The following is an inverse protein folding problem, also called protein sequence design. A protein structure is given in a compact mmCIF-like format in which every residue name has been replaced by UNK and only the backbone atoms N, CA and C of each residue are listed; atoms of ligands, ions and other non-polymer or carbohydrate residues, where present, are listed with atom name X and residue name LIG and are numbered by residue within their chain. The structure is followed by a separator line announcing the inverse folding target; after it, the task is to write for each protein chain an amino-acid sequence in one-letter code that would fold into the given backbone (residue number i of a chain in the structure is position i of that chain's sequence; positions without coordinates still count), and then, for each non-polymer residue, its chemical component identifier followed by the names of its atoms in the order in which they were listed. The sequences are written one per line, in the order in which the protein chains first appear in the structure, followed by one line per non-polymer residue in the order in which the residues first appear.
data_IF_643930861724
#
_entry.id   IF_643930861724
#
_cell.length_a   1.000
_cell.length_b   1.000
_cell.length_c   1.000
_cell.angle_alpha   90.00
_cell.angle_beta   90.00
_cell.angle_gamma   90.00
#
_symmetry.space_group_name_H-M   'P 1'
#
loop_
_entity.id
_entity.type
_entity.pdbx_description
1 polymer ?
#
# COMPACT_ATOMS: atom_id res chain seq x y z
N UNK A 1 15.56 -4.18 53.35
CA UNK A 1 15.93 -4.79 52.07
C UNK A 1 15.17 -4.51 51.56
N UNK A 2 14.36 -3.49 50.09
CA UNK A 2 13.76 -3.51 49.35
C UNK A 2 13.30 -3.95 48.24
N UNK A 3 12.56 -5.49 48.53
CA UNK A 3 12.25 -5.63 46.78
C UNK A 3 11.94 -4.84 45.71
N UNK A 4 13.07 -4.55 44.67
CA UNK A 4 12.64 -3.68 43.53
C UNK A 4 11.97 -4.05 42.79
N UNK A 5 10.05 -3.67 42.35
CA UNK A 5 9.65 -4.31 41.73
C UNK A 5 9.96 -4.37 40.16
N UNK A 6 10.70 -5.17 39.93
CA UNK A 6 11.24 -4.73 38.06
C UNK A 6 10.33 -4.42 37.64
N UNK A 7 9.87 -2.91 36.99
CA UNK A 7 8.96 -2.72 36.22
C UNK A 7 9.13 -3.24 34.83
N UNK A 8 8.22 -3.78 34.42
CA UNK A 8 8.22 -4.58 33.09
C UNK A 8 8.04 -3.60 32.18
N UNK A 9 8.97 -3.65 31.68
CA UNK A 9 9.33 -2.29 30.51
C UNK A 9 7.85 -2.51 29.40
N UNK A 10 7.13 -1.91 29.34
CA UNK A 10 6.35 -1.48 28.24
C UNK A 10 7.25 -1.33 26.94
N UNK A 11 6.98 -2.34 26.10
CA UNK A 11 7.70 -2.48 25.02
C UNK A 11 6.15 -2.54 24.01
N UNK A 12 6.60 -1.37 22.81
CA UNK A 12 5.03 -1.28 22.36
C UNK A 12 5.90 -1.42 20.74
N UNK A 13 5.16 -2.94 20.04
CA UNK A 13 5.98 -3.05 18.86
C UNK A 13 5.39 -2.17 17.71
N UNK A 14 5.90 -2.01 16.37
CA UNK A 14 5.13 -1.51 15.37
C UNK A 14 3.94 -1.95 15.08
N UNK A 15 3.99 -3.29 14.38
CA UNK A 15 2.84 -3.99 14.12
C UNK A 15 2.68 -5.93 15.41
N UNK A 16 1.64 -6.11 15.30
CA UNK A 16 1.38 -7.12 16.27
C UNK A 16 0.88 -8.73 15.56
N UNK A 17 1.46 -8.91 14.50
CA UNK A 17 1.13 -10.12 13.82
C UNK A 17 0.35 -11.31 14.66
N UNK A 18 0.92 -11.91 15.67
CA UNK A 18 0.79 -12.81 16.96
C UNK A 18 -0.86 -12.29 17.35
N UNK A 19 -1.29 -11.10 17.25
CA UNK A 19 -2.54 -10.89 17.75
C UNK A 19 -3.80 -11.07 16.33
N UNK A 20 -2.92 -10.83 15.38
CA UNK A 20 -3.94 -11.44 14.31
C UNK A 20 -4.58 -12.77 13.93
N UNK A 21 -3.06 -13.64 14.77
CA UNK A 21 -3.01 -15.15 14.77
C UNK A 21 -3.95 -15.54 15.74
N UNK A 22 -3.68 -14.85 16.83
CA UNK A 22 -5.02 -15.24 17.79
C UNK A 22 -6.55 -15.09 17.75
N UNK A 23 -6.67 -14.06 17.22
CA UNK A 23 -8.06 -13.18 16.53
C UNK A 23 -8.88 -14.33 15.16
N UNK A 24 -8.19 -15.32 15.08
CA UNK A 24 -8.59 -16.17 13.66
C UNK A 24 -8.08 -17.67 13.64
N UNK A 25 -7.35 -17.98 14.72
CA UNK A 25 -6.78 -19.10 14.28
C UNK A 25 -8.05 -20.56 14.73
N UNK A 26 -8.67 -20.39 15.62
CA UNK A 26 -10.40 -21.16 15.72
C UNK A 26 -11.13 -21.40 14.69
N UNK A 27 -10.98 -20.27 14.26
CA UNK A 27 -11.77 -20.65 12.07
C UNK A 27 -10.55 -20.84 11.40
N UNK A 28 -9.10 -20.60 11.52
CA UNK A 28 -7.85 -20.96 10.26
C UNK A 28 -7.72 -22.37 10.36
N UNK A 29 -7.35 -22.70 11.37
CA UNK A 29 -7.00 -24.29 12.09
C UNK A 29 -7.65 -25.36 11.39
N UNK A 30 -9.02 -25.55 11.84
CA UNK A 30 -9.30 -26.50 10.88
C UNK A 30 -9.47 -26.54 9.27
N UNK A 31 -9.68 -25.39 8.85
CA UNK A 31 -9.28 -25.16 7.46
C UNK A 31 -7.69 -25.68 6.90
N UNK A 32 -7.22 -25.07 7.57
CA UNK A 32 -5.65 -25.56 7.55
C UNK A 32 -5.63 -27.27 7.27
N UNK A 33 -5.91 -27.74 8.53
CA UNK A 33 -5.61 -29.46 8.73
C UNK A 33 -6.45 -30.16 7.41
N UNK A 34 -7.46 -29.63 7.12
CA UNK A 34 -8.14 -29.85 5.89
C UNK A 34 -7.54 -29.85 4.50
N UNK A 35 -7.03 -28.95 4.32
CA UNK A 35 -6.07 -28.37 3.11
C UNK A 35 -4.85 -29.37 3.20
N UNK A 36 -4.08 -29.45 4.39
CA UNK A 36 -2.95 -30.30 4.51
C UNK A 36 -3.33 -32.46 4.49
N UNK A 37 -4.50 -32.21 5.10
CA UNK A 37 -5.07 -33.64 4.37
C UNK A 37 -5.30 -33.79 2.77
N UNK A 38 -6.00 -33.13 2.22
CA UNK A 38 -6.57 -33.17 1.01
C UNK A 38 -4.97 -33.00 -0.16
N UNK A 39 -4.16 -32.50 0.71
CA UNK A 39 -2.93 -32.81 -0.31
C UNK A 39 -2.58 -31.67 -1.63
N UNK A 40 -3.27 -30.74 -1.72
CA UNK A 40 -3.85 -29.92 -2.99
C UNK A 40 -3.20 -28.35 -2.91
N UNK A 41 -2.05 -28.30 -2.99
CA UNK A 41 -1.15 -26.98 -2.37
C UNK A 41 -1.36 -25.98 -3.22
N UNK A 42 -1.44 -26.30 -4.47
CA UNK A 42 -1.21 -25.03 -5.93
C UNK A 42 -2.65 -25.38 -6.88
N UNK A 43 -3.15 -24.09 -6.90
CA UNK A 43 -4.74 -23.94 -7.70
C UNK A 43 -5.52 -25.22 -6.68
N UNK A 44 -6.76 -24.13 -7.24
CA UNK A 44 -7.79 -25.36 -6.36
C UNK A 44 -8.89 -24.39 -6.02
N UNK A 45 -10.12 -24.35 -5.21
CA UNK A 45 -10.74 -23.80 -4.80
C UNK A 45 -10.81 -22.74 -3.94
N UNK A 46 -9.82 -22.54 -3.48
CA UNK A 46 -9.76 -21.95 -2.03
C UNK A 46 -9.14 -20.47 -2.71
N UNK A 47 -8.19 -20.45 -3.61
CA UNK A 47 -8.05 -18.74 -4.35
C UNK A 47 -8.94 -18.47 -5.13
N UNK A 48 -9.84 -18.99 -5.55
CA UNK A 48 -10.95 -18.75 -6.38
C UNK A 48 -12.01 -18.28 -5.74
N UNK A 49 -12.02 -18.97 -4.48
CA UNK A 49 -13.12 -18.39 -3.32
C UNK A 49 -12.77 -17.33 -2.64
N UNK A 50 -11.21 -16.83 -2.46
CA UNK A 50 -10.76 -15.74 -2.08
C UNK A 50 -10.76 -14.72 -3.00
N UNK A 51 -10.45 -14.90 -4.49
CA UNK A 51 -11.20 -13.78 -5.44
C UNK A 51 -11.89 -13.33 -5.23
N UNK A 52 -13.31 -14.13 -5.67
CA UNK A 52 -14.37 -13.82 -5.14
C UNK A 52 -14.95 -12.81 -4.47
N UNK A 53 -14.45 -13.33 -3.40
CA UNK A 53 -14.85 -12.79 -2.32
C UNK A 53 -14.49 -11.45 -1.66
N UNK A 54 -12.76 -10.82 -2.49
CA UNK A 54 -12.33 -9.87 -2.89
C UNK A 54 -12.93 -8.78 -3.50
N UNK A 55 -13.39 -9.62 -4.68
CA UNK A 55 -13.92 -8.59 -5.63
C UNK A 55 -15.22 -7.92 -5.77
N UNK A 56 -16.23 -9.00 -4.25
CA UNK A 56 -17.50 -8.75 -3.66
C UNK A 56 -17.07 -7.02 -2.69
N UNK A 57 -15.95 -7.70 -1.67
CA UNK A 57 -15.39 -6.80 -0.92
C UNK A 57 -15.33 -5.24 -1.73
N UNK A 58 -14.82 -5.27 -2.77
CA UNK A 58 -13.98 -4.12 -3.76
C UNK A 58 -15.08 -3.60 -4.87
N UNK A 59 -16.07 -4.56 -4.63
CA UNK A 59 -17.17 -3.92 -5.26
C UNK A 59 -16.67 -3.87 -7.03
N UNK A 60 -15.98 -4.85 -7.09
CA UNK A 60 -15.40 -4.98 -8.48
C UNK A 60 -15.86 -6.09 -9.13
N UNK A 61 -15.40 -6.53 -10.75
CA UNK A 61 -16.09 -7.29 -11.57
C UNK A 61 -15.42 -8.62 -11.36
N UNK A 62 -14.02 -8.63 -10.72
CA UNK A 62 -12.88 -9.33 -10.95
C UNK A 62 -11.79 -8.92 -10.07
N UNK A 63 -11.54 -10.04 -9.32
CA UNK A 63 -9.80 -10.15 -8.76
C UNK A 63 -8.86 -11.49 -9.21
N UNK A 64 -7.93 -11.41 -8.88
CA UNK A 64 -6.72 -12.22 -9.70
C UNK A 64 -5.83 -12.15 -8.44
N UNK A 65 -5.77 -13.07 -8.15
CA UNK A 65 -4.91 -13.26 -6.95
C UNK A 65 -3.23 -13.71 -7.51
N UNK A 66 -2.13 -12.89 -7.04
CA UNK A 66 -1.00 -13.17 -7.41
C UNK A 66 0.37 -13.39 -6.38
N UNK A 67 1.16 -13.15 -6.89
CA UNK A 67 2.88 -13.53 -6.23
C UNK A 67 2.63 -12.88 -4.88
N UNK A 68 2.91 -11.39 -5.08
CA UNK A 68 2.78 -10.52 -4.46
C UNK A 68 2.75 -8.80 -5.40
N UNK A 69 2.89 -7.74 -4.34
CA UNK A 69 1.60 -6.25 -5.29
C UNK A 69 3.27 -6.07 -5.93
N UNK A 70 4.31 -6.34 -5.81
CA UNK A 70 5.38 -6.15 -6.95
C UNK A 70 4.83 -6.46 -8.41
N UNK A 71 5.06 -7.89 -8.02
CA UNK A 71 4.77 -8.58 -9.56
C UNK A 71 2.89 -8.16 -9.82
N UNK A 72 2.04 -7.93 -8.80
CA UNK A 72 0.84 -7.67 -9.33
C UNK A 72 0.83 -5.97 -10.28
N UNK A 73 1.55 -5.29 -10.20
CA UNK A 73 1.47 -3.98 -10.31
C UNK A 73 2.71 -4.33 -12.25
N UNK A 74 3.48 -5.44 -12.08
CA UNK A 74 4.41 -5.98 -13.59
C UNK A 74 3.36 -6.15 -14.39
N UNK A 75 2.46 -7.24 -13.91
CA UNK A 75 1.10 -7.97 -14.53
C UNK A 75 0.33 -7.01 -14.88
N UNK A 76 -0.44 -6.28 -14.51
CA UNK A 76 -1.03 -4.98 -14.38
C UNK A 76 -0.93 -4.14 -15.83
N UNK A 77 0.66 -4.05 -15.20
CA UNK A 77 1.05 -2.91 -16.95
C UNK A 77 1.28 -4.25 -18.23
N UNK A 78 1.36 -5.27 -17.96
CA UNK A 78 1.21 -6.08 -19.23
C UNK A 78 -0.16 -6.29 -19.75
N UNK A 79 -0.93 -6.59 -18.95
CA UNK A 79 -2.23 -6.54 -19.20
C UNK A 79 -2.93 -5.37 -20.32
N UNK A 80 -2.37 -4.35 -20.39
CA UNK A 80 -2.66 -3.11 -21.12
C UNK A 80 -2.17 -3.77 -22.96
N UNK A 81 -1.26 -4.62 -23.13
CA UNK A 81 -0.29 -5.03 -23.79
C UNK A 81 -0.23 -3.61 -24.80
N UNK A 82 0.36 -2.34 -23.93
CA UNK A 82 0.86 -1.07 -24.62
C UNK A 82 2.29 -1.45 -25.83
N UNK A 83 1.54 -0.77 -27.14
CA UNK A 83 2.66 -0.80 -28.09
C UNK A 83 2.78 0.79 -28.33
N UNK A 84 4.24 0.80 -28.79
CA UNK A 84 4.97 2.20 -28.72
C UNK A 84 5.60 2.74 -27.61
N UNK A 85 5.88 3.85 -27.16
CA UNK A 85 6.64 4.67 -26.46
C UNK A 85 5.32 5.32 -25.56
N UNK A 86 6.05 4.67 -24.58
CA UNK A 86 4.83 4.60 -23.14
C UNK A 86 5.43 5.37 -21.73
N UNK A 87 4.64 6.04 -21.18
CA UNK A 87 4.98 6.81 -20.14
C UNK A 87 4.57 6.59 -19.57
N UNK A 88 4.88 6.37 -17.83
CA UNK A 88 4.53 5.85 -16.50
C UNK A 88 4.76 6.70 -15.60
N UNK A 89 3.74 7.76 -15.06
CA UNK A 89 3.11 9.07 -14.39
C UNK A 89 3.10 7.93 -13.00
N UNK A 90 3.77 8.62 -11.62
CA UNK A 90 3.77 8.07 -10.63
C UNK A 90 4.49 9.19 -9.75
N UNK A 91 3.90 9.04 -8.33
CA UNK A 91 3.94 9.99 -6.92
C UNK A 91 5.53 9.40 -6.74
N UNK A 92 6.50 10.74 -6.58
CA UNK A 92 7.87 10.73 -5.76
C UNK A 92 7.94 10.09 -4.72
N UNK A 93 7.43 9.92 -4.18
CA UNK A 93 7.22 9.40 -2.46
C UNK A 93 6.92 8.32 -2.44
N UNK A 94 6.29 7.06 -3.33
CA UNK A 94 5.85 5.80 -3.38
C UNK A 94 6.92 4.65 -3.10
N UNK A 95 6.83 3.71 -2.99
CA UNK A 95 7.76 2.35 -3.11
C UNK A 95 8.72 2.19 -3.94
N UNK A 96 9.56 1.80 -3.82
CA UNK A 96 11.05 1.71 -5.02
C UNK A 96 10.08 0.07 -6.36
N UNK A 97 8.57 -0.74 -5.93
CA UNK A 97 8.43 -1.78 -6.29
C UNK A 97 7.54 -0.96 -7.46
N UNK A 98 7.40 0.59 -7.32
CA UNK A 98 6.27 1.05 -8.17
C UNK A 98 7.15 0.87 -9.81
N UNK A 99 8.69 1.69 -9.59
CA UNK A 99 9.61 1.84 -10.12
C UNK A 99 10.27 0.56 -10.76
N UNK A 100 10.44 -0.41 -9.98
CA UNK A 100 10.75 -2.19 -10.57
C UNK A 100 9.56 -2.43 -11.60
N UNK A 101 7.51 -2.08 -11.34
CA UNK A 101 7.22 -2.66 -11.94
C UNK A 101 7.41 -2.57 -14.28
N UNK A 102 7.83 -1.20 -14.20
CA UNK A 102 8.00 -0.73 -15.28
C UNK A 102 9.68 -0.82 -15.99
N UNK A 103 10.23 -0.80 -14.80
CA UNK A 103 11.90 -0.75 -15.63
C UNK A 103 12.15 -2.30 -15.70
N UNK A 104 11.29 -3.29 -15.30
CA UNK A 104 11.24 -4.87 -16.16
C UNK A 104 10.36 -5.32 -17.11
N UNK A 105 9.32 -4.32 -17.60
CA UNK A 105 8.79 -4.08 -18.85
C UNK A 105 9.91 -4.40 -20.08
N UNK A 106 9.09 -5.07 -21.07
CA UNK A 106 9.96 -5.03 -22.42
C UNK A 106 8.98 -3.87 -23.08
N UNK A 107 10.30 -3.25 -23.92
CA UNK A 107 9.46 -1.64 -25.17
C UNK A 107 10.31 -0.60 -24.65
N UNK A 108 9.43 0.32 -24.85
CA UNK A 108 9.69 1.60 -24.76
C UNK A 108 9.15 1.87 -23.52
N UNK A 109 9.68 2.14 -22.29
CA UNK A 109 9.16 2.80 -21.25
C UNK A 109 9.65 3.96 -20.54
N UNK A 110 9.08 5.33 -20.39
CA UNK A 110 9.69 6.18 -19.58
C UNK A 110 9.31 6.29 -18.24
N UNK A 111 10.03 7.02 -17.62
CA UNK A 111 9.20 6.86 -15.98
C UNK A 111 8.98 8.12 -15.71
N UNK A 112 8.06 9.01 -15.02
CA UNK A 112 7.86 10.28 -14.98
C UNK A 112 7.29 10.42 -13.38
N UNK A 113 8.26 11.23 -12.20
CA UNK A 113 8.11 11.21 -10.80
C UNK A 113 7.21 12.74 -10.67
N UNK A 114 6.11 12.57 -10.32
CA UNK A 114 5.74 13.87 -9.76
C UNK A 114 5.62 14.13 -8.52
N UNK A 115 5.62 15.31 -7.96
CA UNK A 115 5.79 15.50 -6.28
C UNK A 115 4.65 15.23 -5.70
N UNK A 116 4.44 15.10 -4.87
CA UNK A 116 3.20 14.93 -4.04
C UNK A 116 2.53 16.11 -2.88
N UNK A 117 0.99 16.05 -2.78
CA UNK A 117 0.46 17.00 -1.98
C UNK A 117 0.75 17.33 -0.50
N UNK A 118 0.09 17.71 -0.05
CA UNK A 118 0.01 17.69 1.53
C UNK A 118 -0.18 16.63 2.63
N UNK A 119 -1.28 15.63 1.56
CA UNK A 119 -1.66 14.62 1.97
C UNK A 119 -0.83 13.50 1.54
N UNK A 120 0.44 13.80 0.92
CA UNK A 120 1.42 12.61 0.57
C UNK A 120 0.85 11.71 -1.23
N UNK A 121 -0.38 12.70 -1.43
CA UNK A 121 -1.19 12.12 -2.56
C UNK A 121 -0.38 12.15 -3.96
N UNK A 122 -0.18 11.90 -4.68
CA UNK A 122 0.15 12.83 -6.44
C UNK A 122 -0.47 13.96 -6.37
N UNK A 123 0.66 15.30 -6.41
CA UNK A 123 -0.12 16.33 -6.87
C UNK A 123 -0.71 16.60 -8.21
N UNK A 124 -2.18 16.71 -8.12
CA UNK A 124 -3.28 16.62 -9.45
C UNK A 124 -2.46 17.55 -10.15
N UNK A 125 -2.16 18.75 -9.46
CA UNK A 125 -2.19 20.21 -10.55
C UNK A 125 -0.95 19.74 -11.18
N UNK A 126 0.01 19.30 -10.73
CA UNK A 126 1.18 18.96 -11.60
C UNK A 126 1.65 18.05 -12.33
N UNK A 127 0.39 17.12 -12.10
CA UNK A 127 0.03 15.85 -13.17
C UNK A 127 -0.15 16.42 -14.27
N UNK A 128 -1.42 17.45 -13.91
CA UNK A 128 -1.84 18.14 -15.12
C UNK A 128 -1.08 18.79 -15.98
N UNK A 129 -0.46 19.72 -15.62
CA UNK A 129 0.87 20.97 -15.83
C UNK A 129 1.53 19.58 -16.82
N UNK A 130 2.06 18.84 -16.62
CA UNK A 130 2.95 17.59 -17.46
C UNK A 130 2.32 17.06 -18.54
N UNK A 131 1.14 16.64 -18.47
CA UNK A 131 0.21 16.25 -19.74
C UNK A 131 0.34 17.43 -20.20
N UNK A 132 -0.38 18.54 -20.18
CA UNK A 132 -0.47 19.98 -21.35
C UNK A 132 0.88 20.07 -22.19
N UNK A 133 1.88 19.89 -21.09
CA UNK A 133 3.27 20.06 -22.12
C UNK A 133 4.07 18.42 -23.03
N UNK A 134 3.66 17.03 -22.02
CA UNK A 134 4.23 16.47 -22.63
C UNK A 134 3.56 15.02 -22.93
N UNK A 135 2.07 14.95 -22.80
CA UNK A 135 1.04 14.05 -23.66
C UNK A 135 1.81 13.87 -25.08
N UNK A 136 2.14 14.87 -25.84
CA UNK A 136 2.12 14.44 -27.16
C UNK A 136 3.43 13.50 -27.83
N UNK A 137 4.19 13.60 -26.74
CA UNK A 137 5.93 12.54 -26.85
C UNK A 137 5.52 11.28 -26.93
N UNK A 138 4.16 10.95 -26.63
CA UNK A 138 4.19 9.43 -26.03
C UNK A 138 3.26 8.97 -26.69
N UNK A 139 3.03 7.67 -27.17
CA UNK A 139 1.82 6.84 -28.01
C UNK A 139 0.92 6.48 -26.75
N UNK A 140 1.40 6.06 -25.64
CA UNK A 140 0.79 5.80 -24.60
C UNK A 140 0.83 6.50 -23.26
N UNK A 141 -0.30 6.53 -22.15
CA UNK A 141 0.75 7.11 -21.04
C UNK A 141 -0.39 6.26 -19.72
N UNK A 142 0.54 6.16 -18.63
CA UNK A 142 0.03 5.21 -17.98
C UNK A 142 0.21 6.49 -16.51
N UNK A 143 -1.00 6.94 -15.98
CA UNK A 143 -0.97 6.84 -14.03
C UNK A 143 -1.45 5.93 -13.26
N UNK A 144 -0.19 6.10 -12.40
CA UNK A 144 0.04 5.10 -11.43
C UNK A 144 0.03 5.71 -10.17
N UNK A 145 -1.53 6.40 -9.71
CA UNK A 145 -1.62 6.63 -8.13
C UNK A 145 -1.04 5.78 -7.24
N UNK A 146 -0.71 6.15 -5.93
CA UNK A 146 -0.61 5.38 -4.71
C UNK A 146 -1.18 5.87 -3.67
N UNK A 147 -1.93 5.06 -3.28
CA UNK A 147 -2.39 5.28 -2.15
C UNK A 147 -1.87 5.13 -0.98
N UNK A 148 -0.75 6.09 -0.74
CA UNK A 148 0.15 5.80 0.11
C UNK A 148 -0.05 6.13 1.73
N UNK A 149 0.04 5.25 2.43
CA UNK A 149 -0.06 4.99 3.87
C UNK A 149 -2.07 4.85 4.35
N UNK A 150 -2.53 4.28 3.37
CA UNK A 150 -3.83 4.47 3.52
C UNK A 150 -4.63 5.29 3.48
N UNK A 151 -4.36 6.28 2.63
CA UNK A 151 -5.06 7.64 2.46
C UNK A 151 -5.31 7.42 1.04
N UNK A 152 -6.09 8.00 0.51
CA UNK A 152 -6.49 7.79 -1.02
C UNK A 152 -6.35 8.67 -1.85
N UNK A 153 -5.71 8.51 -2.81
CA UNK A 153 -5.04 9.99 -3.84
C UNK A 153 -6.90 10.15 -4.36
N UNK A 154 -7.12 11.67 -4.76
CA UNK A 154 -7.73 12.30 -4.90
C UNK A 154 -8.32 11.59 -6.68
N UNK A 155 -8.97 10.50 -6.54
CA UNK A 155 -9.27 9.58 -7.73
C UNK A 155 -10.59 10.30 -8.37
N UNK A 156 -11.43 11.53 -8.03
CA UNK A 156 -11.65 12.62 -8.86
C UNK A 156 -10.88 12.90 -10.08
N UNK A 157 -10.05 13.69 -9.64
CA UNK A 157 -9.34 14.57 -10.39
C UNK A 157 -8.47 13.85 -11.16
N UNK A 158 -7.67 12.74 -10.81
CA UNK A 158 -6.65 11.73 -11.50
C UNK A 158 -7.84 11.06 -12.84
N UNK A 159 -8.95 10.76 -12.55
CA UNK A 159 -10.06 10.55 -14.04
C UNK A 159 -10.18 11.20 -14.54
N UNK A 160 -10.35 12.59 -13.84
CA UNK A 160 -10.94 13.45 -14.63
C UNK A 160 -9.84 13.88 -16.05
N UNK A 161 -8.50 14.13 -15.10
CA UNK A 161 -7.46 13.94 -15.85
C UNK A 161 -6.98 13.02 -16.96
N UNK A 162 -7.46 11.63 -16.92
CA UNK A 162 -6.81 10.88 -17.22
C UNK A 162 -7.76 10.23 -18.72
N UNK A 163 -9.36 10.49 -18.66
CA UNK A 163 -10.16 11.03 -19.47
C UNK A 163 -9.79 12.49 -20.55
N UNK A 164 -9.76 13.68 -20.41
CA UNK A 164 -8.95 14.47 -20.84
C UNK A 164 -8.07 14.15 -21.71
N UNK A 165 -6.51 12.75 -21.39
CA UNK A 165 -5.49 13.36 -21.85
C UNK A 165 -5.39 11.71 -22.57
N UNK A 166 -6.58 10.88 -22.07
CA UNK A 166 -6.68 9.47 -22.53
C UNK A 166 -5.10 8.71 -22.42
N UNK A 167 -5.94 8.33 -20.71
CA UNK A 167 -4.66 7.89 -20.36
C UNK A 167 -5.35 6.66 -19.85
N UNK A 168 -4.44 5.65 -19.46
CA UNK A 168 -4.64 4.45 -18.53
C UNK A 168 -4.48 4.94 -17.31
N UNK A 169 -5.11 4.06 -16.20
CA UNK A 169 -5.08 4.29 -15.36
C UNK A 169 -4.55 3.14 -14.41
N UNK A 170 -4.05 2.85 -13.48
CA UNK A 170 -3.39 1.18 -12.43
C UNK A 170 -2.90 1.95 -11.40
N UNK A 171 -4.21 1.95 -10.20
CA UNK A 171 -4.36 1.88 -9.14
C UNK A 171 -3.21 1.17 -7.73
N UNK A 172 -2.02 1.64 -7.73
CA UNK A 172 -1.19 1.27 -6.38
C UNK A 172 -1.86 1.20 -5.23
N UNK A 173 -3.05 0.04 -4.67
CA UNK A 173 -3.71 0.11 -3.38
C UNK A 173 -3.07 -0.67 -2.26
N UNK A 174 -1.92 -1.05 -2.72
CA UNK A 174 -0.80 -1.70 -1.41
C UNK A 174 -0.94 -1.25 -0.29
N UNK A 175 -0.99 0.07 0.35
CA UNK A 175 -1.56 0.33 1.20
C UNK A 175 -3.04 0.73 1.96
N UNK A 176 -3.96 0.53 0.67
CA UNK A 176 -5.28 0.89 1.29
C UNK A 176 -6.41 0.52 0.69
N UNK A 177 -6.27 -0.59 1.47
CA UNK A 177 -7.53 -2.36 1.67
C UNK A 177 -8.33 -1.92 2.17
N UNK A 178 -9.84 -1.27 1.97
CA UNK A 178 -10.94 -0.94 2.54
C UNK A 178 -10.83 0.35 2.36
N UNK A 179 -9.90 1.14 1.74
CA UNK A 179 -10.34 2.95 2.06
C UNK A 179 -10.69 3.49 0.94
N UNK A 180 -11.68 4.94 1.33
CA UNK A 180 -12.88 4.81 0.40
C UNK A 180 -12.98 6.89 -0.12
N UNK A 181 -13.18 6.73 -0.86
CA UNK A 181 -13.40 8.28 -1.36
C UNK A 181 -14.50 9.44 -0.56
N UNK A 182 -14.70 10.66 -0.69
CA UNK A 182 -15.48 11.37 -0.29
C UNK A 182 -16.83 10.91 -0.88
N UNK A 183 -16.82 9.99 -2.31
CA UNK A 183 -18.12 9.50 -2.99
C UNK A 183 -18.49 8.38 -2.52
N UNK A 184 -18.03 8.00 -1.72
CA UNK A 184 -18.44 6.29 -0.62
C UNK A 184 -17.74 5.41 -1.32
N UNK A 185 -16.56 5.52 -2.68
CA UNK A 185 -16.83 4.25 -3.46
C UNK A 185 -15.11 3.72 -3.20
N UNK A 186 -14.69 2.63 -2.96
CA UNK A 186 -13.58 2.48 -2.17
C UNK A 186 -12.62 2.54 -3.60
N UNK A 187 -11.11 2.47 -3.20
CA UNK A 187 -10.07 2.39 -3.92
C UNK A 187 -10.09 0.65 -5.17
N UNK A 188 -9.41 1.03 -6.14
CA UNK A 188 -10.00 0.26 -6.92
C UNK A 188 -11.15 -0.10 -8.15
N UNK A 189 -12.10 0.77 -8.12
CA UNK A 189 -13.14 1.34 -8.74
C UNK A 189 -13.20 2.68 -9.56
N UNK A 190 -12.06 2.98 -9.65
CA UNK A 190 -11.47 4.46 -10.51
C UNK A 190 -10.52 3.71 -11.58
N UNK A 191 -9.47 2.97 -11.78
CA UNK A 191 -8.86 2.67 -12.22
C UNK A 191 -8.78 1.49 -13.33
N UNK A 192 -8.81 1.81 -14.54
CA UNK A 192 -8.22 0.18 -15.59
C UNK A 192 -8.13 -1.28 -14.67
N UNK A 193 -7.29 -0.71 -13.41
CA UNK A 193 -6.91 -1.92 -12.78
C UNK A 193 -6.58 -1.05 -11.62
N UNK A 194 -6.42 -2.12 -10.61
CA UNK A 194 -5.83 -1.79 -9.26
C UNK A 194 -5.05 -2.80 -8.44
N UNK A 195 -4.25 -2.37 -7.76
CA UNK A 195 -3.24 -3.49 -7.29
C UNK A 195 -3.06 -3.39 -5.93
N UNK A 196 -3.02 -4.34 -5.18
CA UNK A 196 -2.85 -4.82 -3.89
C UNK A 196 -2.02 -5.69 -3.38
N UNK A 197 -1.06 -5.12 -2.59
CA UNK A 197 0.21 -6.15 -1.65
C UNK A 197 -0.83 -7.03 -0.23
N UNK A 198 -0.66 -8.19 -0.53
CA UNK A 198 -1.06 -8.56 1.01
C UNK A 198 0.25 -9.47 1.96
N UNK A 199 1.66 -8.46 1.88
CA UNK A 199 2.70 -8.41 2.30
C UNK A 199 2.45 -8.81 3.80
N UNK A 200 2.30 -10.03 4.84
CA UNK A 200 2.13 -9.59 5.99
C UNK A 200 1.52 -8.18 7.31
N UNK A 201 2.75 -7.51 7.44
CA UNK A 201 2.47 -6.07 7.85
C UNK A 201 1.27 -5.36 6.92
N UNK A 202 0.69 -5.90 6.01
CA UNK A 202 -0.73 -5.07 5.60
C UNK A 202 -1.66 -4.77 6.19
N UNK A 203 -2.88 -4.15 5.82
CA UNK A 203 -4.22 -4.20 6.87
C UNK A 203 -4.81 -5.67 6.47
N UNK A 204 -4.60 -5.90 4.93
CA UNK A 204 -5.10 -7.44 4.66
C UNK A 204 -3.83 -7.96 4.37
N UNK A 205 -3.59 -8.64 5.66
CA UNK A 205 -1.59 -9.08 5.07
C UNK A 205 -1.87 -10.60 4.81
N UNK A 206 -1.23 -11.29 4.33
CA UNK A 206 -1.40 -13.01 4.34
C UNK A 206 -0.46 -13.50 5.71
N UNK A 207 0.57 -14.37 5.33
CA UNK A 207 1.48 -15.41 6.10
C UNK A 207 2.68 -15.00 5.07
N UNK A 208 2.55 -14.70 4.52
CA UNK A 208 4.26 -14.50 3.31
C UNK A 208 3.84 -13.70 2.12
N UNK A 209 4.17 -13.38 0.87
CA UNK A 209 4.25 -12.60 0.12
C UNK A 209 2.68 -12.99 -0.77
N UNK A 210 1.70 -12.25 -0.88
CA UNK A 210 1.05 -12.58 -1.68
C UNK A 210 0.09 -10.53 -2.22
N UNK A 211 -0.33 -10.89 -3.45
CA UNK A 211 -1.08 -9.54 -4.26
C UNK A 211 -2.42 -10.14 -4.34
N UNK A 212 -3.00 -9.08 -5.23
CA UNK A 212 -4.28 -9.00 -5.76
C UNK A 212 -4.12 -8.24 -6.61
N UNK A 213 -4.75 -8.33 -7.93
CA UNK A 213 -5.00 -6.96 -9.11
C UNK A 213 -6.80 -7.11 -9.20
N UNK A 214 -7.42 -6.35 -8.87
CA UNK A 214 -8.70 -6.38 -9.57
C UNK A 214 -8.97 -5.19 -10.83
N UNK A 215 -10.43 -5.34 -11.58
CA UNK A 215 -10.64 -5.05 -12.69
C UNK A 215 -11.98 -5.03 -13.21
N UNK A 216 -12.41 -4.11 -14.02
CA UNK A 216 -14.16 -4.40 -14.41
C UNK A 216 -14.14 -5.10 -15.13
N UNK A 217 -12.60 -5.00 -16.57
CA UNK A 217 -12.49 -5.32 -17.65
C UNK A 217 -12.42 -7.05 -17.76
N UNK A 218 -13.08 -7.79 -18.53
CA UNK A 218 -13.40 -8.82 -18.51
C UNK A 218 -11.81 -9.21 -19.77
N UNK A 219 -11.11 -8.38 -20.36
CA UNK A 219 -10.17 -8.73 -21.28
C UNK A 219 -9.09 -8.76 -20.40
N UNK A 220 -8.70 -7.79 -19.46
CA UNK A 220 -7.80 -7.47 -18.36
C UNK A 220 -7.81 -8.73 -17.57
N UNK A 221 -8.50 -9.23 -17.16
CA UNK A 221 -9.30 -10.60 -16.35
C UNK A 221 -8.43 -11.70 -17.10
N UNK A 222 -8.76 -12.06 -18.52
CA UNK A 222 -8.62 -12.97 -19.20
C UNK A 222 -7.03 -12.85 -19.32
N UNK A 223 -6.61 -12.32 -19.42
CA UNK A 223 -4.73 -11.56 -19.61
C UNK A 223 -4.18 -11.71 -18.65
N UNK A 224 -4.18 -10.99 -17.36
CA UNK A 224 -3.92 -11.57 -15.76
C UNK A 224 -3.85 -13.35 -15.59
N UNK A 225 -5.07 -13.99 -15.63
CA UNK A 225 -4.87 -15.24 -15.83
C UNK A 225 -4.14 -15.89 -16.59
N UNK A 226 -3.80 -15.74 -17.53
CA UNK A 226 -2.96 -16.21 -18.65
C UNK A 226 -1.32 -15.57 -18.34
N UNK A 227 -1.42 -14.34 -17.71
CA UNK A 227 -0.03 -13.55 -17.54
C UNK A 227 0.78 -14.57 -16.06
N UNK A 228 -0.16 -14.19 -15.24
CA UNK A 228 0.92 -14.98 -13.80
C UNK A 228 0.75 -16.70 -13.61
N UNK A 229 0.20 -17.23 -14.87
CA UNK A 229 0.59 -18.74 -15.29
C UNK A 229 1.46 -19.51 -16.20
N UNK A 230 2.50 -18.60 -16.27
CA UNK A 230 3.11 -18.95 -17.79
C UNK A 230 2.35 -19.26 -18.75
N UNK A 231 1.63 -18.05 -19.10
CA UNK A 231 1.08 -17.63 -19.98
C UNK A 231 -0.30 -18.60 -20.28
N UNK A 232 -0.31 -19.29 -19.32
CA UNK A 232 -1.34 -20.52 -20.23
C UNK A 232 -2.94 -20.42 -19.32
N UNK A 233 -4.09 -20.51 -20.15
CA UNK A 233 -5.24 -20.29 -19.84
C UNK A 233 -5.53 -21.88 -19.95
N UNK A 234 -5.17 -23.22 -20.57
CA UNK A 234 -5.20 -24.45 -20.39
C UNK A 234 -3.88 -24.86 -20.43
N UNK A 235 -3.95 -26.11 -19.50
CA UNK A 235 -2.91 -26.83 -19.20
C UNK A 235 -2.17 -27.28 -20.57
N UNK A 236 -1.06 -26.79 -20.48
CA UNK A 236 0.25 -26.89 -22.08
C UNK A 236 -0.24 -25.91 -22.78
N UNK A 237 -1.23 -25.05 -23.27
CA UNK A 237 -1.38 -24.24 -23.99
C UNK A 237 -1.32 -23.07 -23.94
N UNK A 238 0.32 -22.23 -23.66
CA UNK A 238 0.98 -20.80 -24.01
C UNK A 238 0.41 -20.33 -24.81
N UNK A 239 -0.47 -19.00 -24.07
CA UNK A 239 -0.76 -17.96 -25.94
C UNK A 239 0.08 -16.53 -25.85
N UNK A 240 0.78 -16.60 -24.32
CA UNK A 240 1.57 -15.24 -23.80
C UNK A 240 2.77 -15.60 -23.10
N UNK A 241 3.68 -14.80 -23.36
CA UNK A 241 4.74 -14.45 -22.66
C UNK A 241 4.28 -14.53 -21.28
N UNK A 242 4.22 -15.40 -19.47
CA UNK A 242 3.98 -15.15 -18.59
C UNK A 242 4.91 -15.40 -18.21
N UNK A 243 4.75 -15.82 -16.73
CA UNK A 243 5.47 -15.92 -15.65
C UNK A 243 4.83 -16.24 -14.30
N UNK A 244 5.20 -17.12 -13.47
CA UNK A 244 4.86 -18.25 -12.61
C UNK A 244 4.80 -17.41 -11.22
N UNK A 245 3.39 -16.50 -11.63
CA UNK A 245 3.09 -15.34 -10.54
C UNK A 245 1.83 -15.53 -9.59
N UNK A 246 1.61 -16.58 -9.30
CA UNK A 246 0.27 -17.22 -8.55
C UNK A 246 0.31 -17.14 -7.38
N UNK A 247 -0.59 -16.80 -6.63
CA UNK A 247 -0.92 -16.84 -5.11
C UNK A 247 -0.73 -18.22 -4.98
N UNK A 248 -0.51 -18.47 -3.81
CA UNK A 248 -0.25 -19.86 -2.91
C UNK A 248 -1.90 -20.29 -2.54
N UNK A 249 -2.40 -21.51 -2.66
CA UNK A 249 -3.76 -22.00 -1.95
C UNK A 249 -3.44 -21.55 -0.23
N UNK A 250 -3.25 -21.54 0.45
CA UNK A 250 -2.69 -21.34 1.70
C UNK A 250 -2.91 -20.04 1.92
N UNK A 251 -2.09 -19.21 1.40
CA UNK A 251 -2.22 -17.61 1.47
C UNK A 251 -3.36 -17.07 1.28
N UNK A 252 -4.66 -17.65 0.76
CA UNK A 252 -5.76 -17.53 0.10
C UNK A 252 -6.92 -18.11 1.52
N UNK A 253 -6.51 -18.93 1.88
CA UNK A 253 -7.29 -19.39 3.26
C UNK A 253 -7.14 -18.87 4.32
N UNK A 254 -5.87 -17.63 4.59
CA UNK A 254 -5.86 -16.59 6.05
C UNK A 254 -6.38 -15.39 5.08
N UNK A 255 -6.32 -15.27 3.88
CA UNK A 255 -6.87 -13.69 3.77
C UNK A 255 -7.97 -13.49 3.34
N UNK A 256 -9.04 -14.86 2.67
CA UNK A 256 -10.28 -15.38 3.13
C UNK A 256 -11.08 -14.61 4.50
N UNK A 257 -10.17 -15.51 5.25
CA UNK A 257 -10.83 -15.15 6.97
C UNK A 257 -10.58 -13.46 7.04
N UNK A 258 -9.39 -13.13 6.98
CA UNK A 258 -9.21 -12.05 7.61
C UNK A 258 -9.56 -11.05 7.03
N UNK A 259 -10.07 -11.26 5.80
CA UNK A 259 -11.33 -10.50 5.06
C UNK A 259 -12.24 -10.14 5.64
N UNK A 260 -12.97 -11.07 6.66
CA UNK A 260 -14.17 -10.71 6.92
C UNK A 260 -14.11 -9.37 8.58
N UNK A 261 -12.72 -9.50 8.99
CA UNK A 261 -12.29 -8.95 10.17
C UNK A 261 -11.61 -7.16 9.45
N UNK A 262 -11.59 -7.05 8.21
CA UNK A 262 -11.06 -6.06 7.61
C UNK A 262 -11.57 -4.41 8.19
N UNK A 263 -12.51 -4.28 8.24
CA UNK A 263 -13.71 -3.51 8.38
C UNK A 263 -13.35 -3.13 9.73
N UNK A 264 -13.81 -4.16 10.47
CA UNK A 264 -13.46 -3.81 11.98
C UNK A 264 -11.70 -3.23 12.35
N UNK A 265 -10.94 -3.91 12.21
CA UNK A 265 -9.30 -3.67 12.40
C UNK A 265 -9.41 -2.62 11.58
N UNK A 266 -9.75 -2.22 10.59
CA UNK A 266 -9.96 -0.52 9.96
C UNK A 266 -10.12 0.21 10.70
N UNK A 267 -11.41 0.53 11.29
CA UNK A 267 -12.25 1.31 12.29
C UNK A 267 -11.43 1.20 13.23
N UNK A 268 -10.50 0.11 13.90
CA UNK A 268 -9.96 0.05 15.41
C UNK A 268 -8.30 1.10 15.39
N UNK A 269 -8.05 1.07 13.68
CA UNK A 269 -6.80 1.65 13.22
C UNK A 269 -7.47 3.65 13.56
N UNK A 270 -8.67 3.60 12.84
CA UNK A 270 -9.10 5.08 13.00
C UNK A 270 -8.87 5.49 14.24
N UNK A 271 -9.53 4.85 15.10
CA UNK A 271 -9.58 5.21 16.64
C UNK A 271 -8.03 5.61 17.31
N UNK A 272 -7.42 4.22 16.91
CA UNK A 272 -6.10 4.62 17.19
C UNK A 272 -5.06 6.08 17.07
N UNK A 273 -5.57 6.49 15.62
CA UNK A 273 -5.15 7.33 14.87
C UNK A 273 -6.14 8.74 15.12
N UNK A 274 -6.78 8.69 15.35
CA UNK A 274 -7.50 10.40 16.27
C UNK A 274 -7.24 10.54 17.27
N UNK A 275 -6.49 9.14 18.53
CA UNK A 275 -6.15 8.98 19.51
C UNK A 275 -4.74 10.02 19.83
N UNK A 276 -3.88 9.25 18.70
CA UNK A 276 -2.83 10.37 18.87
C UNK A 276 -2.63 11.50 18.27
N UNK A 277 -3.69 11.83 17.29
CA UNK A 277 -3.88 13.08 16.68
C UNK A 277 -4.61 13.85 18.19
N UNK A 278 -5.34 13.58 18.35
CA UNK A 278 -6.18 14.66 20.08
C UNK A 278 -4.39 14.70 20.79
N UNK A 279 -3.73 13.43 21.44
CA UNK A 279 -3.02 13.55 22.13
C UNK A 279 -1.59 14.24 22.19
N UNK A 280 -1.26 14.82 20.17
CA UNK A 280 0.43 15.12 20.11
C UNK A 280 -0.67 16.47 19.14
N UNK A 281 -1.85 16.85 19.00
CA UNK A 281 -1.90 18.53 18.66
C UNK A 281 -1.52 19.55 18.92
N UNK A 282 -1.09 19.34 20.45
CA UNK A 282 -0.01 20.94 21.08
C UNK A 282 1.43 20.61 21.21
N UNK A 283 2.16 19.33 20.23
CA UNK A 283 3.41 19.24 20.48
C UNK A 283 4.00 20.17 19.11
N UNK A 284 4.52 21.38 18.89
CA UNK A 284 4.92 22.33 18.32
C UNK A 284 5.87 21.94 16.73
N UNK A 285 6.77 21.08 17.89
CA UNK A 285 7.59 20.18 16.77
C UNK A 285 7.02 19.11 15.61
N UNK A 286 5.83 18.93 15.78
CA UNK A 286 4.99 17.65 14.82
C UNK A 286 3.64 18.43 14.02
N UNK A 287 3.86 18.11 13.03
CA UNK A 287 2.78 18.08 11.79
C UNK A 287 1.95 16.87 11.93
N UNK A 288 0.82 17.03 12.35
CA UNK A 288 0.09 15.23 12.03
C UNK A 288 -0.14 15.21 10.73
N UNK A 289 -0.62 14.03 10.65
CA UNK A 289 -1.28 13.58 9.31
C UNK A 289 -2.48 14.63 9.20
N UNK A 290 -2.70 15.17 7.96
CA UNK A 290 -4.11 15.88 7.20
C UNK A 290 -5.17 14.74 6.85
N UNK A 291 -6.49 15.11 7.21
CA UNK A 291 -7.17 14.47 6.40
C UNK A 291 -7.67 14.96 5.22
N UNK A 292 -7.69 14.24 3.73
CA UNK A 292 -8.15 15.03 2.61
C UNK A 292 -9.60 14.99 2.74
N UNK A 293 -10.21 16.34 1.82
CA UNK A 293 -11.53 16.30 2.02
C UNK A 293 -12.24 15.31 0.50
N UNK A 294 -11.54 14.85 -0.34
CA UNK A 294 -11.51 13.87 -1.32
C UNK A 294 -11.63 12.34 -0.67
N UNK A 295 -11.05 12.13 0.58
CA UNK A 295 -11.44 11.24 1.03
C UNK A 295 -12.13 10.82 2.47
N UNK A 296 -12.93 9.84 2.64
CA UNK A 296 -13.86 9.85 3.17
C UNK A 296 -13.85 8.72 4.67
N UNK A 297 -12.85 7.81 4.47
CA UNK A 297 -12.46 6.64 5.26
C UNK A 297 -11.34 6.04 4.86
N UNK A 298 -10.24 6.99 5.49
CA UNK A 298 -8.73 6.36 5.49
C UNK A 298 -8.73 5.08 6.17
N UNK A 299 -7.68 3.78 6.25
CA UNK A 299 -7.82 3.01 6.81
C UNK A 299 -5.69 2.97 7.46
N UNK A 300 -5.44 4.00 7.45
CA UNK A 300 -4.12 4.59 8.65
C UNK A 300 -3.24 2.90 8.59
N UNK A 301 -2.95 2.48 7.02
CA UNK A 301 -1.80 1.69 7.23
C UNK A 301 -0.40 1.77 7.97
N UNK A 302 0.11 3.20 8.09
CA UNK A 302 0.81 4.09 8.85
C UNK A 302 0.51 5.59 9.23
N UNK A 303 0.80 5.25 10.22
CA UNK A 303 0.42 6.97 11.20
C UNK A 303 1.52 7.49 10.95
N UNK A 304 1.43 8.56 9.97
CA UNK A 304 3.03 9.17 9.45
C UNK A 304 3.14 10.36 10.31
N UNK A 305 3.87 10.83 10.84
CA UNK A 305 4.51 12.13 11.56
C UNK A 305 5.39 12.86 10.65
N UNK A 306 5.81 14.29 10.46
CA UNK A 306 6.54 14.94 10.11
C UNK A 306 6.96 15.90 11.41
N UNK A 307 8.54 15.79 11.95
CA UNK A 307 8.94 15.63 13.41
C UNK A 307 9.86 16.35 12.85
N UNK A 308 10.33 17.33 13.81
CA UNK A 308 12.19 17.98 14.18
C UNK A 308 12.92 17.11 15.20
N UNK A 309 14.42 16.80 14.53
CA UNK A 309 14.72 15.78 14.94
C UNK A 309 14.95 14.81 15.16
N UNK A 310 14.60 14.05 14.22
CA UNK A 310 13.89 12.73 13.24
C UNK A 310 14.81 11.84 13.97
N UNK A 311 16.23 11.98 13.52
CA UNK A 311 17.11 10.93 14.34
C UNK A 311 17.25 10.81 15.81
N UNK A 312 17.32 11.49 16.63
CA UNK A 312 17.22 12.00 17.96
C UNK A 312 16.64 11.58 18.82
N UNK A 313 15.05 11.98 18.10
CA UNK A 313 13.64 11.53 18.64
C UNK A 313 13.16 9.63 18.14
N UNK A 314 13.91 8.88 17.19
CA UNK A 314 13.79 7.95 16.74
C UNK A 314 14.58 7.35 17.50
N UNK A 315 15.89 7.76 18.03
CA UNK A 315 17.02 6.59 18.63
C UNK A 315 16.27 6.64 20.38
N UNK A 316 15.31 7.68 20.49
CA UNK A 316 14.74 8.22 22.09
C UNK A 316 13.46 7.31 22.01
N UNK A 317 13.31 6.98 21.08
CA UNK A 317 11.33 6.00 21.06
C UNK A 317 11.98 4.61 21.03
N UNK A 318 13.24 4.11 20.58
CA UNK A 318 13.86 2.88 20.72
C UNK A 318 13.99 2.56 21.75
N UNK A 319 15.31 3.36 22.60
CA UNK A 319 15.55 3.19 23.77
C UNK A 319 14.42 3.20 24.68
N UNK A 320 13.60 3.67 24.68
CA UNK A 320 12.39 3.41 25.67
C UNK A 320 11.34 2.57 25.39
N UNK A 321 11.13 1.71 24.73
CA UNK A 321 11.07 0.56 24.13
C UNK A 321 9.75 0.63 22.89
N UNK A 322 9.60 1.78 22.42
CA UNK A 322 8.63 1.89 21.23
C UNK A 322 9.96 1.76 19.79
N UNK A 323 9.25 0.87 18.88
CA UNK A 323 9.68 0.50 18.08
C UNK A 323 9.19 1.73 16.56
N UNK A 324 9.75 2.18 16.26
CA UNK A 324 9.17 3.37 15.10
C UNK A 324 10.07 2.74 13.24
N UNK A 325 9.42 3.30 12.05
CA UNK A 325 10.06 2.78 10.89
C UNK A 325 9.73 4.44 10.34
N UNK A 326 10.66 4.38 9.17
CA UNK A 326 10.38 5.46 8.63
C UNK A 326 10.13 4.83 6.81
N UNK A 327 8.93 5.62 6.34
CA UNK A 327 8.38 5.65 5.34
C UNK A 327 8.48 6.18 4.12
N UNK A 328 9.92 6.62 3.25
CA UNK A 328 10.44 6.07 3.37
C UNK A 328 11.76 7.06 3.32
N UNK A 329 13.27 6.49 4.19
CA UNK A 329 14.18 7.60 4.23
C UNK A 329 14.60 8.03 3.04
N UNK A 330 14.69 7.37 2.21
CA UNK A 330 15.32 7.68 0.98
C UNK A 330 14.26 8.19 -0.46
N UNK A 331 14.64 9.08 -1.03
CA UNK A 331 13.05 9.25 -1.86
C UNK A 331 13.54 8.12 -3.06
N UNK A 332 11.91 8.32 -3.80
CA UNK A 332 12.75 6.81 -5.17
C UNK A 332 13.68 7.63 -6.04
N UNK A 333 13.56 9.26 -6.32
CA UNK A 333 14.92 9.71 -7.42
C UNK A 333 16.03 9.50 -7.07
N UNK A 334 16.27 9.56 -5.34
CA UNK A 334 17.38 10.20 -4.87
C UNK A 334 17.87 8.48 -4.72
N UNK A 335 17.06 6.91 -5.02
CA UNK A 335 17.82 5.62 -4.64
C UNK A 335 18.57 5.32 -5.71
N UNK A 336 19.92 4.90 -5.57
CA UNK A 336 20.65 4.59 -5.73
C UNK A 336 20.81 3.51 -7.23
N UNK A 337 19.47 2.71 -7.09
CA UNK A 337 19.42 1.72 -8.33
C UNK A 337 18.92 2.83 -9.27
N UNK A 338 18.01 4.18 -9.31
CA UNK A 338 17.89 4.89 -10.47
C UNK A 338 18.47 5.75 -10.86
N UNK A 339 20.04 5.29 -10.41
CA UNK A 339 21.19 6.14 -10.49
C UNK A 339 21.09 6.50 -12.31
N UNK A 340 21.28 7.47 -13.21
CA UNK A 340 21.01 7.64 -14.35
C UNK A 340 19.48 7.75 -15.21
N UNK A 341 18.53 7.45 -14.12
CA UNK A 341 17.48 8.08 -14.65
C UNK A 341 17.25 9.69 -14.47
N UNK A 342 16.65 10.22 -15.16
CA UNK A 342 16.37 11.41 -15.47
C UNK A 342 14.86 11.92 -15.51
N UNK A 343 14.31 12.83 -14.37
CA UNK A 343 13.18 12.94 -13.86
C UNK A 343 12.78 14.38 -14.63
N UNK A 344 11.39 14.42 -14.59
CA UNK A 344 11.56 15.81 -15.35
C UNK A 344 11.14 17.36 -14.34
N UNK A 345 10.98 16.33 -13.26
CA UNK A 345 11.14 17.83 -12.19
C UNK A 345 11.73 17.23 -10.87
N UNK A 346 12.24 18.42 -10.40
CA UNK A 346 12.61 18.57 -8.73
C UNK A 346 11.50 18.42 -7.92
N UNK A 347 11.04 17.21 -7.19
CA UNK A 347 10.46 16.70 -5.96
C UNK A 347 11.18 17.20 -5.10
N UNK A 348 10.54 18.28 -4.44
CA UNK A 348 11.24 19.04 -3.31
C UNK A 348 10.34 18.45 -2.17
N UNK A 349 8.92 18.72 -2.13
CA UNK A 349 8.12 17.90 -0.63
C UNK A 349 8.60 16.43 -0.53
N UNK A 350 8.93 16.03 -1.51
CA UNK A 350 9.61 14.41 -1.58
C UNK A 350 10.26 14.34 -1.00
N UNK A 351 11.94 15.05 -1.30
CA UNK A 351 13.09 15.19 -0.81
C UNK A 351 12.69 15.72 1.06
N UNK A 352 12.23 16.93 0.87
CA UNK A 352 12.42 17.55 2.59
C UNK A 352 11.50 15.94 2.96
N UNK A 353 10.49 15.55 3.27
CA UNK A 353 9.60 15.24 3.68
C UNK A 353 10.33 13.73 4.25
N UNK A 354 11.04 13.28 3.07
CA UNK A 354 12.20 11.88 3.28
C UNK A 354 13.01 12.27 4.63
N UNK A 355 13.32 13.45 4.68
CA UNK A 355 14.19 13.91 5.74
C UNK A 355 13.83 14.32 7.94
N UNK A 356 12.36 14.18 7.41
CA UNK A 356 11.48 14.82 8.59
C UNK A 356 10.20 13.66 8.95
N UNK A 357 10.16 13.01 7.95
CA UNK A 357 8.72 12.13 8.22
C UNK A 357 9.31 10.37 9.34
N UNK A 358 8.59 10.05 10.37
CA UNK A 358 8.29 8.66 11.34
C UNK A 358 7.11 8.42 11.34
N UNK A 359 7.27 7.24 11.53
CA UNK A 359 5.83 6.51 11.23
C UNK A 359 5.86 5.80 13.04
N UNK A 360 4.80 6.03 13.44
CA UNK A 360 4.70 5.44 14.72
C UNK A 360 4.13 4.04 14.78
N UNK A 361 4.00 3.11 15.85
CA UNK A 361 3.27 2.20 15.75
C UNK A 361 1.85 2.50 15.33
N UNK A 362 1.46 1.42 14.56
CA UNK A 362 -0.26 1.79 14.41
C UNK A 362 -0.15 -0.29 13.64
N UNK A 363 -1.13 -0.75 14.70
CA UNK A 363 -2.16 -1.73 14.48
C UNK A 363 -3.42 -1.79 15.18
N UNK A 364 -4.36 -2.68 14.90
CA UNK A 364 -5.58 -2.89 15.35
C UNK A 364 -5.69 -3.31 16.99
N UNK A 365 -4.85 -3.74 17.16
CA UNK A 365 -4.65 -4.42 18.82
C UNK A 365 -3.74 -3.75 19.77
N UNK A 366 -3.64 -2.29 19.21
CA UNK A 366 -3.22 -1.49 20.03
C UNK A 366 -4.58 -0.95 21.33
N UNK A 367 -3.90 -0.42 22.32
CA UNK A 367 -4.96 -0.15 23.41
C UNK A 367 -4.81 1.63 23.75
N UNK A 368 -5.37 2.04 24.43
CA UNK A 368 -5.10 3.00 25.02
C UNK A 368 -4.13 3.97 25.99
N UNK A 369 -3.73 2.50 26.31
CA UNK A 369 -2.31 2.44 27.47
C UNK A 369 -1.34 2.50 26.57
N UNK A 370 -1.14 2.08 25.64
CA UNK A 370 0.17 1.67 24.76
C UNK A 370 0.32 3.03 23.61
N UNK A 371 -1.08 3.78 23.62
CA UNK A 371 -0.98 5.25 22.89
C UNK A 371 -0.45 6.23 23.58
N UNK A 372 -0.97 6.19 24.76
CA UNK A 372 -0.26 7.01 25.79
C UNK A 372 1.19 6.84 25.78
N UNK A 373 1.50 5.69 26.29
CA UNK A 373 2.92 5.57 26.27
C UNK A 373 3.58 6.06 25.15
N UNK A 374 3.43 5.62 24.35
CA UNK A 374 4.56 6.72 23.15
C UNK A 374 4.16 8.09 22.62
N UNK A 375 2.92 8.53 23.37
CA UNK A 375 2.92 10.18 23.02
C UNK A 375 3.94 10.25 24.45
N UNK A 376 3.39 9.95 25.34
CA UNK A 376 4.35 10.92 27.11
C UNK A 376 5.24 10.70 26.57
N UNK A 377 6.33 9.74 25.57
CA UNK A 377 7.62 9.50 25.42
C UNK A 377 8.08 10.82 24.56
N UNK A 378 7.36 11.08 23.51
CA UNK A 378 7.64 12.15 22.50
C UNK A 378 7.54 13.66 22.84
N UNK A 379 6.18 13.86 23.96
CA UNK A 379 6.36 14.56 25.36
C UNK A 379 7.78 15.29 25.88
N UNK A 380 7.95 13.97 26.05
CA UNK A 380 9.09 14.18 27.51
C UNK A 380 10.38 14.25 26.48
N UNK A 381 10.76 14.12 25.39
CA UNK A 381 11.47 14.20 24.33
C UNK A 381 11.44 15.82 24.27
N UNK A 382 10.74 16.57 23.84
CA UNK A 382 10.61 17.61 23.63
C UNK A 382 10.66 18.49 24.49
N UNK A 383 9.74 18.12 25.39
CA UNK A 383 10.19 18.76 26.75
C UNK A 383 11.44 19.02 27.59
N UNK A 384 12.55 17.95 27.26
CA UNK A 384 13.80 17.96 27.80
C UNK A 384 14.89 18.63 26.14
N UNK A 385 14.15 19.29 25.30
CA UNK A 385 15.42 19.59 23.93
C UNK A 385 14.33 20.69 23.47
N UNK A 386 13.75 21.10 24.07
CA UNK A 386 12.80 22.28 23.19
C UNK A 386 13.34 23.82 23.97
#
# INVERSE_FOLDING_TARGET
MSKGKVRKQVKVDFNNLGAQWDAIKDVVQPKLDAFFQKGYYIGGGEVEAFEEAFAEYTSTNYAIGCSNGTDGLKLALQALELKGRTQVIMPANGYIADIYSVKYQHGDFDIELIDHDDYFQIDTKLLETHLENRRKDFDNIVLLPVHLYGHVSDMKEVSRIASKFKCYVIEDASQAHGARTSEGKMVGQYGDLCVYSCYPGKNLGAIGDSGVITTNIEEYRTRLLALRNLGSIKKYEHIVDGWNNRMDSIQAIFLKEKLTHLDQWNSQRRSIAALYSEKLKDVKQIKLPIEAEYSEEQVFHIYCLRVENREELQKHLIENGVHTVIHYPISIQSSVCNKGLVFGYENNNTEKNSKSILSLPMHPFMNEEQVEFVVNIIKDFYADNG
#
